data_IF_398152502572
#
_entry.id   IF_398152502572
#
_cell.length_a   1.000
_cell.length_b   1.000
_cell.length_c   1.000
_cell.angle_alpha   90.00
_cell.angle_beta   90.00
_cell.angle_gamma   90.00
#
_symmetry.space_group_name_H-M   'P 1'
#
loop_
_entity.id
_entity.type
_entity.pdbx_description
1 polymer ?
#
# COMPACT_ATOMS: atom_id res chain seq x y z
N UNK A 1 -47.82 -22.25 54.53
CA UNK A 1 -47.19 -23.92 53.81
C UNK A 1 -46.55 -23.35 52.56
N UNK A 2 -45.78 -23.85 51.96
CA UNK A 2 -44.42 -24.59 52.65
C UNK A 2 -43.00 -23.89 51.76
N UNK A 3 -42.00 -23.17 52.25
CA UNK A 3 -40.82 -23.63 53.10
C UNK A 3 -40.39 -24.87 51.89
N UNK A 4 -38.93 -24.41 51.34
CA UNK A 4 -37.58 -25.17 51.11
C UNK A 4 -37.12 -24.15 50.34
N UNK A 5 -35.84 -23.09 50.22
CA UNK A 5 -35.02 -23.63 50.67
C UNK A 5 -33.62 -23.92 50.74
N UNK A 6 -32.70 -23.27 50.01
CA UNK A 6 -31.21 -23.23 49.21
C UNK A 6 -30.89 -24.34 48.44
N UNK A 7 -30.25 -24.07 47.40
CA UNK A 7 -28.51 -23.98 47.18
C UNK A 7 -27.82 -23.07 46.73
N UNK A 8 -27.06 -22.81 47.18
CA UNK A 8 -25.89 -21.89 46.59
C UNK A 8 -24.82 -22.63 45.58
N UNK A 9 -24.39 -22.22 44.50
CA UNK A 9 -22.84 -22.35 43.99
C UNK A 9 -22.41 -21.57 43.19
N UNK A 10 -21.87 -20.51 43.70
CA UNK A 10 -20.60 -19.84 43.45
C UNK A 10 -19.74 -20.77 42.67
N UNK A 11 -19.51 -20.31 41.78
CA UNK A 11 -18.21 -21.33 40.76
C UNK A 11 -17.17 -19.93 40.32
N UNK A 12 -16.41 -20.02 41.55
CA UNK A 12 -15.27 -19.09 41.15
C UNK A 12 -14.50 -19.74 40.35
N UNK A 13 -14.49 -19.46 38.98
CA UNK A 13 -13.18 -19.70 37.85
C UNK A 13 -12.36 -18.63 37.69
N UNK A 14 -10.99 -18.53 38.43
CA UNK A 14 -9.94 -18.21 38.69
C UNK A 14 -9.34 -18.32 37.21
N UNK A 15 -8.78 -17.03 36.65
CA UNK A 15 -7.05 -17.26 35.83
C UNK A 15 -7.02 -17.85 34.85
N UNK A 16 -7.12 -17.85 33.28
CA UNK A 16 -5.82 -18.11 32.29
C UNK A 16 -5.40 -16.75 31.56
N UNK A 17 -5.10 -15.88 31.98
CA UNK A 17 -4.00 -15.03 31.31
C UNK A 17 -3.19 -15.75 31.10
N UNK A 18 -2.28 -16.52 30.16
CA UNK A 18 -1.47 -17.01 29.93
C UNK A 18 -0.85 -17.72 29.27
N UNK A 19 -1.12 -17.71 27.60
CA UNK A 19 -0.42 -18.64 26.79
C UNK A 19 0.86 -18.03 26.18
N UNK A 20 1.95 -17.43 26.85
CA UNK A 20 3.52 -17.74 26.72
C UNK A 20 4.08 -18.69 27.79
N UNK A 21 4.49 -20.09 26.84
CA UNK A 21 5.42 -20.83 27.12
C UNK A 21 4.95 -21.61 28.64
N UNK A 22 5.31 -23.30 28.22
CA UNK A 22 6.35 -24.22 29.16
C UNK A 22 6.01 -25.22 28.07
N UNK A 23 7.42 -25.35 27.17
CA UNK A 23 7.52 -26.51 26.52
C UNK A 23 9.29 -26.43 27.30
N UNK A 24 9.75 -26.97 28.30
CA UNK A 24 10.65 -27.29 28.82
C UNK A 24 10.72 -28.90 29.02
N UNK A 25 11.57 -29.55 28.66
CA UNK A 25 12.47 -31.07 28.47
C UNK A 25 11.64 -31.82 27.17
N UNK A 26 12.58 -31.61 26.26
CA UNK A 26 13.25 -32.98 25.38
C UNK A 26 14.57 -32.35 24.78
N UNK A 27 15.46 -33.29 24.48
CA UNK A 27 16.78 -32.75 24.12
C UNK A 27 16.37 -32.85 22.80
N UNK A 28 15.96 -31.68 21.38
CA UNK A 28 15.98 -32.13 20.59
C UNK A 28 17.42 -31.25 19.80
N UNK A 29 18.19 -31.79 18.70
CA UNK A 29 19.20 -31.68 18.17
C UNK A 29 19.36 -30.00 17.44
N UNK A 30 20.17 -29.38 17.27
CA UNK A 30 20.61 -28.06 17.11
C UNK A 30 20.52 -28.21 15.68
N UNK A 31 19.02 -27.74 15.09
CA UNK A 31 18.93 -26.24 14.44
C UNK A 31 17.89 -25.99 14.06
N UNK A 32 17.26 -24.90 14.99
CA UNK A 32 16.53 -23.59 14.39
C UNK A 32 15.11 -23.91 14.66
N UNK A 33 14.58 -24.05 15.82
CA UNK A 33 13.07 -23.62 15.42
C UNK A 33 12.65 -22.33 16.53
N UNK A 34 12.60 -20.78 16.40
CA UNK A 34 13.03 -19.60 16.88
C UNK A 34 11.34 -19.49 16.26
N UNK A 35 10.85 -19.21 17.08
CA UNK A 35 9.35 -19.06 16.79
C UNK A 35 8.42 -18.36 17.59
N UNK A 36 9.08 -17.17 17.93
CA UNK A 36 8.19 -16.33 18.52
C UNK A 36 9.19 -15.16 19.28
N UNK A 37 9.87 -14.35 18.81
CA UNK A 37 10.43 -13.16 19.18
C UNK A 37 10.79 -11.87 18.52
N UNK A 38 9.90 -10.99 17.15
CA UNK A 38 10.20 -9.90 16.79
C UNK A 38 8.47 -9.78 16.39
N UNK A 39 8.50 -8.07 16.92
CA UNK A 39 9.17 -7.28 16.72
C UNK A 39 8.96 -6.37 15.36
N UNK A 40 7.76 -6.45 14.77
CA UNK A 40 7.64 -6.10 13.04
C UNK A 40 7.97 -4.91 13.16
N UNK A 41 9.27 -4.55 12.67
CA UNK A 41 10.41 -3.25 11.95
C UNK A 41 11.20 -3.60 11.85
N UNK A 42 11.91 -4.34 10.85
CA UNK A 42 12.85 -4.94 10.07
C UNK A 42 12.39 -5.39 8.89
N UNK A 43 12.87 -3.90 8.36
CA UNK A 43 12.64 -4.16 6.76
C UNK A 43 13.30 -4.69 5.98
N UNK A 44 13.32 -5.69 5.36
CA UNK A 44 14.12 -7.12 4.96
C UNK A 44 15.47 -6.35 4.56
N UNK A 45 16.70 -7.20 4.82
CA UNK A 45 17.98 -6.89 4.87
C UNK A 45 18.14 -7.59 2.88
N UNK A 46 18.00 -6.80 2.02
CA UNK A 46 17.93 -7.30 0.89
C UNK A 46 19.28 -6.73 0.31
N UNK A 47 20.25 -8.66 0.43
CA UNK A 47 21.65 -8.16 -0.39
C UNK A 47 21.30 -8.94 -1.99
N UNK A 48 21.61 -7.48 -2.44
CA UNK A 48 21.74 -7.62 -4.08
C UNK A 48 20.94 -8.43 -5.05
N UNK A 49 19.72 -7.15 -5.32
CA UNK A 49 20.01 -6.23 -6.35
C UNK A 49 19.06 -4.84 -6.64
N UNK A 50 19.61 -3.77 -6.19
CA UNK A 50 19.38 -2.40 -7.20
C UNK A 50 18.10 -2.09 -7.18
N UNK A 51 17.20 -1.85 -5.69
CA UNK A 51 16.21 -1.23 -5.89
C UNK A 51 16.30 -0.01 -5.04
N UNK A 52 16.02 1.19 -6.06
CA UNK A 52 16.01 2.70 -5.10
C UNK A 52 15.47 2.66 -4.01
N UNK A 53 16.41 3.44 -3.03
CA UNK A 53 15.40 3.85 -1.89
C UNK A 53 13.81 4.61 -1.41
N UNK A 54 13.49 5.32 -3.05
CA UNK A 54 12.49 5.28 -3.22
C UNK A 54 11.26 4.69 -4.45
N UNK A 55 11.92 3.48 -3.92
CA UNK A 55 10.53 2.59 -4.34
C UNK A 55 10.28 1.37 -3.38
N UNK A 56 9.37 1.50 -2.62
CA UNK A 56 9.03 0.13 -1.48
C UNK A 56 9.29 -0.95 -2.01
N UNK A 57 9.08 -1.34 -3.17
CA UNK A 57 9.41 -2.85 -3.72
C UNK A 57 10.10 -2.79 -5.47
N UNK A 58 10.47 -3.47 -5.36
CA UNK A 58 11.10 -3.31 -7.26
C UNK A 58 10.89 -5.10 -7.68
N UNK A 59 9.75 -5.30 -8.97
CA UNK A 59 9.47 -6.38 -9.16
C UNK A 59 10.00 -6.42 -10.66
N UNK A 60 10.49 -7.41 -11.24
CA UNK A 60 11.56 -7.60 -12.47
C UNK A 60 11.68 -6.41 -13.12
N UNK A 61 12.39 -5.36 -12.44
CA UNK A 61 12.82 -4.16 -12.55
C UNK A 61 12.45 -3.05 -12.33
N UNK A 62 11.08 -3.32 -12.44
CA UNK A 62 9.79 -1.82 -11.83
C UNK A 62 9.94 -1.68 -11.02
N UNK A 63 10.00 -0.21 -10.65
CA UNK A 63 9.54 0.21 -9.37
C UNK A 63 8.50 0.97 -8.89
N UNK A 64 8.41 -0.05 -7.59
CA UNK A 64 6.84 0.12 -7.51
C UNK A 64 6.59 1.05 -5.81
N UNK A 65 6.09 2.00 -6.07
CA UNK A 65 5.53 2.86 -4.84
C UNK A 65 3.64 2.55 -4.82
N UNK A 66 3.80 1.94 -3.27
CA UNK A 66 2.43 1.72 -3.01
C UNK A 66 1.93 2.64 -1.74
N UNK A 67 1.52 3.76 -2.14
CA UNK A 67 0.49 4.77 -1.46
C UNK A 67 -0.56 3.84 -0.67
N UNK A 68 -0.55 3.27 0.54
CA UNK A 68 -1.39 2.09 0.84
C UNK A 68 -2.75 3.02 1.06
N UNK A 69 -3.22 2.24 2.16
CA UNK A 69 -4.73 2.50 2.49
C UNK A 69 -4.99 3.73 3.49
N UNK A 70 -6.02 4.52 2.88
CA UNK A 70 -6.32 6.17 3.35
C UNK A 70 -5.23 7.46 2.09
N UNK A 71 -4.63 7.92 3.02
CA UNK A 71 -4.03 9.33 2.87
C UNK A 71 -2.54 9.15 3.31
N UNK A 72 -1.75 7.98 2.66
CA UNK A 72 -0.83 7.60 2.46
C UNK A 72 0.73 8.68 2.39
N UNK A 73 -0.04 9.10 0.73
CA UNK A 73 0.71 10.17 -0.05
C UNK A 73 0.05 11.61 -0.26
N UNK A 74 -0.67 11.87 0.69
CA UNK A 74 -1.49 12.83 0.31
C UNK A 74 -0.46 14.34 -0.26
N UNK A 75 -0.64 14.72 -0.74
CA UNK A 75 0.23 16.12 -1.30
C UNK A 75 1.65 15.41 -1.05
N UNK A 76 2.08 14.45 -1.37
CA UNK A 76 3.22 14.71 -1.63
C UNK A 76 4.19 14.83 -2.90
N UNK A 77 5.49 14.58 -3.08
CA UNK A 77 6.10 15.26 -4.25
C UNK A 77 6.98 13.31 -4.64
N UNK A 78 6.31 12.90 -5.26
CA UNK A 78 6.09 11.45 -5.71
C UNK A 78 7.46 11.54 -6.97
N UNK A 79 8.91 11.27 -6.82
CA UNK A 79 9.92 10.86 -7.78
C UNK A 79 10.22 9.90 -8.38
N UNK A 80 9.87 9.34 -9.40
CA UNK A 80 10.01 7.87 -9.74
C UNK A 80 11.60 7.64 -9.95
N UNK A 81 12.37 6.88 -9.74
CA UNK A 81 13.95 7.26 -9.90
C UNK A 81 14.47 6.65 -11.16
N UNK A 82 15.73 7.34 -12.15
CA UNK A 82 16.15 7.26 -13.13
C UNK A 82 15.93 5.59 -13.44
N UNK A 83 16.19 5.56 -14.51
CA UNK A 83 16.86 4.01 -14.80
C UNK A 83 16.13 3.04 -15.15
N UNK A 84 15.11 3.33 -15.19
CA UNK A 84 13.64 1.95 -15.00
C UNK A 84 11.90 2.52 -14.84
N UNK A 85 11.50 1.54 -15.31
CA UNK A 85 9.96 1.72 -15.07
C UNK A 85 9.52 1.70 -13.67
N UNK A 86 8.36 2.87 -13.36
CA UNK A 86 7.77 3.09 -12.35
C UNK A 86 6.39 3.09 -12.39
N UNK A 87 5.92 1.95 -11.25
CA UNK A 87 4.51 2.41 -10.68
C UNK A 87 4.13 2.78 -9.12
N UNK A 88 3.05 3.79 -9.40
CA UNK A 88 2.36 4.25 -8.65
C UNK A 88 1.08 3.53 -7.93
N UNK A 89 0.74 3.24 -6.86
CA UNK A 89 -0.39 2.76 -6.65
C UNK A 89 -1.06 3.24 -5.33
N UNK A 90 -2.55 3.68 -5.71
CA UNK A 90 -2.77 4.48 -4.95
C UNK A 90 -4.29 4.09 -4.82
N UNK A 91 -4.28 3.00 -3.88
CA UNK A 91 -5.40 1.90 -3.40
C UNK A 91 -6.14 2.68 -2.38
N UNK A 92 -5.78 3.51 -1.69
CA UNK A 92 -6.91 4.28 -0.35
C UNK A 92 -6.98 5.26 -1.19
N UNK A 93 -8.50 5.51 -0.52
CA UNK A 93 -9.10 6.45 -0.73
C UNK A 93 -8.55 7.87 -0.24
N UNK A 94 -8.55 9.02 -1.25
CA UNK A 94 -7.49 10.22 -1.34
C UNK A 94 -5.82 9.84 -1.06
N UNK A 95 -5.58 8.92 -1.39
CA UNK A 95 -4.31 8.13 -0.82
C UNK A 95 -3.32 8.68 -1.80
N UNK A 96 -3.21 9.91 -2.94
CA UNK A 96 -2.33 10.24 -3.43
C UNK A 96 -3.38 11.63 -3.95
N UNK A 97 -4.17 12.20 -3.42
CA UNK A 97 -4.87 13.93 -3.23
C UNK A 97 -4.10 14.72 -3.57
N UNK A 98 -3.91 15.42 -4.43
CA UNK A 98 -3.25 16.33 -4.75
C UNK A 98 -1.32 16.44 -4.86
N UNK A 99 -1.47 14.87 -4.83
CA UNK A 99 0.13 14.71 -5.12
C UNK A 99 0.84 15.20 -5.93
N UNK A 100 2.03 15.50 -6.28
CA UNK A 100 2.78 15.54 -7.53
C UNK A 100 3.75 13.87 -8.09
N UNK A 101 3.37 13.30 -9.03
CA UNK A 101 3.77 12.65 -9.86
C UNK A 101 4.65 12.90 -10.96
N UNK A 102 6.32 12.08 -10.55
CA UNK A 102 7.13 12.60 -11.86
C UNK A 102 7.71 11.35 -12.23
N UNK A 103 7.46 10.53 -13.28
CA UNK A 103 7.97 9.66 -14.15
C UNK A 103 9.11 10.00 -14.64
N UNK A 104 9.95 8.70 -14.97
CA UNK A 104 11.64 9.19 -15.20
C UNK A 104 11.76 9.42 -16.39
N UNK A 105 12.68 9.32 -16.89
CA UNK A 105 12.80 10.00 -18.46
C UNK A 105 13.10 8.84 -18.96
N UNK A 106 12.79 8.48 -20.64
CA UNK A 106 12.89 7.92 -21.34
C UNK A 106 12.53 6.05 -20.74
N UNK A 107 11.53 6.13 -19.52
CA UNK A 107 10.91 4.99 -19.03
C UNK A 107 9.46 5.46 -18.99
N UNK A 108 8.71 3.98 -18.56
CA UNK A 108 7.57 4.01 -18.56
C UNK A 108 6.43 4.39 -17.29
N UNK A 109 5.92 5.32 -17.04
CA UNK A 109 4.99 5.83 -15.70
C UNK A 109 3.44 5.02 -15.66
N UNK A 110 3.29 3.90 -15.18
CA UNK A 110 2.06 3.73 -14.79
C UNK A 110 1.39 4.48 -12.96
N UNK A 111 0.08 4.56 -13.25
CA UNK A 111 -0.37 5.32 -11.77
C UNK A 111 -1.58 4.25 -11.98
N UNK A 112 -2.07 3.76 -10.87
CA UNK A 112 -3.30 3.11 -10.41
C UNK A 112 -4.33 3.94 -9.15
N UNK A 113 -5.11 4.44 -9.77
CA UNK A 113 -6.28 5.12 -8.91
C UNK A 113 -7.13 4.64 -8.51
N UNK A 114 -7.18 3.54 -7.16
CA UNK A 114 -8.30 2.31 -7.51
C UNK A 114 -9.43 3.25 -5.98
N UNK A 115 -8.95 3.77 -5.10
CA UNK A 115 -9.53 4.20 -3.96
C UNK A 115 -10.47 5.34 -4.71
N UNK A 116 -11.72 5.55 -3.65
CA UNK A 116 -12.24 6.72 -4.01
C UNK A 116 -11.64 8.43 -4.15
N UNK A 117 -11.89 8.98 -5.46
CA UNK A 117 -10.75 10.45 -5.44
C UNK A 117 -9.56 10.06 -5.50
N UNK A 118 -8.87 9.03 -5.36
CA UNK A 118 -7.57 8.34 -5.09
C UNK A 118 -6.34 9.52 -5.37
N UNK A 119 -6.29 9.77 -6.46
CA UNK A 119 -5.74 11.18 -7.46
C UNK A 119 -6.38 12.49 -7.57
N UNK A 120 -7.13 12.40 -6.92
CA UNK A 120 -8.24 13.82 -7.07
C UNK A 120 -6.84 15.10 -7.05
N UNK A 121 -7.02 16.19 -7.90
CA UNK A 121 -6.43 17.05 -7.77
C UNK A 121 -4.65 16.46 -8.03
N UNK A 122 -4.23 15.66 -8.65
CA UNK A 122 -2.93 14.94 -8.55
C UNK A 122 -2.50 15.82 -10.09
N UNK A 123 -0.70 16.15 -10.00
CA UNK A 123 -0.33 16.34 -11.24
C UNK A 123 0.42 15.23 -11.43
N UNK A 124 0.06 15.02 -12.84
CA UNK A 124 1.37 13.49 -13.56
C UNK A 124 1.97 14.13 -14.38
N UNK A 125 3.03 13.97 -14.13
CA UNK A 125 4.16 14.53 -15.89
C UNK A 125 4.88 12.74 -16.07
N UNK A 126 4.56 12.51 -17.07
CA UNK A 126 5.87 11.49 -17.54
C UNK A 126 7.07 11.98 -18.30
N UNK A 127 7.79 10.76 -18.21
CA UNK A 127 9.14 10.88 -19.12
C UNK A 127 9.23 10.35 -20.82
N UNK A 128 8.51 9.07 -20.84
CA UNK A 128 8.54 8.71 -22.19
C UNK A 128 7.07 8.38 -21.92
N UNK A 129 6.34 7.00 -21.90
CA UNK A 129 5.00 6.39 -21.56
C UNK A 129 4.08 6.64 -20.56
N UNK A 130 2.76 7.01 -20.51
CA UNK A 130 2.08 6.48 -19.26
C UNK A 130 1.21 5.93 -19.70
N UNK A 131 0.48 5.68 -18.42
CA UNK A 131 -0.77 4.84 -18.32
C UNK A 131 -1.62 5.31 -17.01
N UNK A 132 -2.34 5.82 -17.26
CA UNK A 132 -3.29 6.57 -16.18
C UNK A 132 -4.99 5.72 -15.64
N UNK A 133 -4.76 4.60 -14.90
CA UNK A 133 -6.02 4.18 -14.55
C UNK A 133 -6.62 4.42 -13.07
N UNK A 134 -8.05 4.56 -13.71
CA UNK A 134 -8.59 5.45 -12.82
C UNK A 134 -10.09 4.73 -12.52
N UNK A 135 -10.24 3.78 -11.34
CA UNK A 135 -10.90 2.58 -11.30
C UNK A 135 -11.60 3.25 -10.45
N UNK A 136 -11.28 3.84 -8.93
CA UNK A 136 -11.99 4.44 -8.28
C UNK A 136 -13.12 5.67 -8.53
N UNK A 137 -14.84 5.67 -7.87
CA UNK A 137 -15.12 6.71 -7.44
C UNK A 137 -14.67 7.79 -7.60
N UNK A 138 -14.92 8.71 -8.50
CA UNK A 138 -14.28 10.56 -9.30
C UNK A 138 -12.57 9.94 -8.59
N UNK A 139 -11.81 8.96 -8.98
CA UNK A 139 -10.23 8.57 -9.01
C UNK A 139 -9.50 9.75 -9.14
N UNK A 140 -9.66 10.50 -10.28
CA UNK A 140 -8.77 11.01 -11.60
C UNK A 140 -9.49 12.75 -11.47
N UNK A 141 -10.61 13.19 -10.35
CA UNK A 141 -11.29 14.14 -10.65
C UNK A 141 -10.43 15.83 -10.19
N UNK A 142 -10.21 16.30 -11.43
CA UNK A 142 -9.26 17.58 -11.79
C UNK A 142 -7.89 17.26 -11.49
N UNK A 143 -8.04 15.71 -12.00
CA UNK A 143 -6.50 15.39 -12.59
C UNK A 143 -5.79 16.49 -13.56
N UNK A 144 -4.32 16.36 -13.65
CA UNK A 144 -3.66 17.35 -14.60
C UNK A 144 -2.56 15.99 -14.66
N UNK A 145 -2.60 15.46 -16.28
CA UNK A 145 -1.90 13.85 -16.94
C UNK A 145 -0.98 15.05 -17.70
N UNK A 146 0.31 15.12 -17.66
CA UNK A 146 1.48 15.78 -18.78
C UNK A 146 1.79 14.22 -19.51
N UNK A 147 1.20 14.50 -21.08
CA UNK A 147 1.80 13.38 -21.26
C UNK A 147 3.91 13.79 -21.83
N UNK A 148 4.32 12.25 -21.74
CA UNK A 148 5.77 12.27 -22.34
C UNK A 148 5.95 12.24 -23.56
N UNK A 149 6.92 12.12 -24.36
CA UNK A 149 7.34 11.57 -25.41
C UNK A 149 6.98 10.49 -26.50
N UNK A 150 6.35 9.56 -25.71
CA UNK A 150 6.08 7.77 -25.74
C UNK A 150 4.16 7.92 -25.67
N UNK A 151 4.03 7.06 -25.29
CA UNK A 151 2.55 6.65 -25.81
C UNK A 151 1.62 7.27 -24.39
N UNK A 152 0.34 7.72 -24.58
CA UNK A 152 -0.53 7.99 -23.37
C UNK A 152 -1.58 7.71 -23.47
N UNK A 153 -2.26 6.99 -22.39
CA UNK A 153 -3.26 5.93 -22.45
C UNK A 153 -3.59 6.87 -20.79
N UNK A 154 -5.25 6.42 -20.82
CA UNK A 154 -5.63 6.98 -19.60
C UNK A 154 -7.32 6.00 -19.75
N UNK A 155 -7.51 5.55 -18.52
CA UNK A 155 -9.13 5.04 -18.64
C UNK A 155 -9.60 5.02 -17.55
N UNK A 156 -10.99 5.39 -17.51
CA UNK A 156 -12.09 5.82 -16.69
C UNK A 156 -12.83 4.74 -16.49
N UNK A 157 -13.01 3.98 -15.88
CA UNK A 157 -13.49 2.34 -15.06
C UNK A 157 -14.97 2.71 -14.21
N UNK A 158 -15.11 4.01 -13.30
CA UNK A 158 -16.38 3.78 -13.12
C UNK A 158 -16.81 5.74 -13.00
N UNK A 159 -17.57 5.56 -12.62
CA UNK A 159 -18.89 6.90 -12.52
C UNK A 159 -17.90 8.06 -11.95
N UNK A 160 -17.66 9.39 -12.69
CA UNK A 160 -17.30 10.60 -12.53
C UNK A 160 -15.68 10.16 -12.46
N UNK A 161 -14.94 9.28 -12.86
CA UNK A 161 -13.44 9.07 -12.47
C UNK A 161 -13.00 9.91 -12.95
N UNK A 162 -12.70 10.59 -14.15
CA UNK A 162 -12.31 11.05 -14.80
C UNK A 162 -13.07 12.51 -14.80
N UNK A 163 -13.97 13.22 -14.24
CA UNK A 163 -15.13 13.73 -14.98
C UNK A 163 -14.44 15.61 -14.99
N UNK A 164 -12.91 15.99 -14.54
CA UNK A 164 -11.94 16.94 -15.01
C UNK A 164 -10.73 16.92 -14.93
N UNK A 165 -10.69 15.80 -15.53
CA UNK A 165 -9.20 14.94 -16.05
C UNK A 165 -8.06 16.04 -16.85
N UNK A 166 -7.73 16.76 -16.99
CA UNK A 166 -6.66 17.50 -17.91
C UNK A 166 -5.65 16.59 -18.44
N UNK A 167 -5.71 16.79 -19.74
CA UNK A 167 -4.61 15.48 -20.14
C UNK A 167 -3.82 16.96 -21.58
N UNK A 168 -2.60 16.77 -21.32
CA UNK A 168 -1.84 17.72 -22.06
C UNK A 168 -0.26 17.05 -22.83
#
# INVERSE_FOLDING_TARGET
MSSRTRLVSFVLGLASLTSCARVFDRPVAADELDACAAGGSAGGMHRASACPESCDRCEAGVCRIDCGPGSSCESDAIVCPPGMDCTVACEGDRACTSASIAGPEGYALAVACDGRSACAGTSVAAGLDVELRCEGASACDATNLRCGSGNCDWTCASAGSCDALVVR
#
